data_IF_587669648371
#
_entry.id   IF_587669648371
#
_cell.length_a   1.000
_cell.length_b   1.000
_cell.length_c   1.000
_cell.angle_alpha   90.00
_cell.angle_beta   90.00
_cell.angle_gamma   90.00
#
_symmetry.space_group_name_H-M   'P 1'
#
loop_
_entity.id
_entity.type
_entity.pdbx_description
1 polymer ?
#
# COMPACT_ATOMS: atom_id res chain seq x y z
N UNK A 1 -8.68 5.24 7.78
CA UNK A 1 -7.85 6.17 6.87
C UNK A 1 -8.41 6.86 5.84
N UNK A 2 -7.73 7.89 5.63
CA UNK A 2 -7.99 8.42 3.94
C UNK A 2 -7.21 7.76 2.82
N UNK A 3 -7.95 8.02 2.24
CA UNK A 3 -6.72 7.45 0.52
C UNK A 3 -5.50 9.05 0.77
N UNK A 4 -5.70 9.80 0.85
CA UNK A 4 -4.20 10.63 1.01
C UNK A 4 -3.58 10.75 2.22
N UNK A 5 -4.17 9.83 3.44
CA UNK A 5 -2.86 9.44 4.12
C UNK A 5 -2.63 8.12 3.91
N UNK A 6 -3.30 7.31 3.35
CA UNK A 6 -2.57 6.16 3.02
C UNK A 6 -1.25 6.15 1.64
N UNK A 7 -1.49 7.29 0.91
CA UNK A 7 -0.45 7.61 -0.14
C UNK A 7 0.42 8.33 0.57
N UNK A 8 0.43 9.52 1.52
CA UNK A 8 1.55 9.88 2.47
C UNK A 8 2.28 8.68 3.30
N UNK A 9 1.98 7.67 3.65
CA UNK A 9 2.28 6.46 4.16
C UNK A 9 3.48 5.71 3.34
N UNK A 10 2.92 5.65 1.99
CA UNK A 10 3.47 5.00 0.98
C UNK A 10 4.34 6.02 0.64
N UNK A 11 4.65 6.95 0.45
CA UNK A 11 5.75 7.59 0.24
C UNK A 11 7.15 8.01 1.07
N UNK A 12 5.93 7.87 2.73
CA UNK A 12 6.93 7.81 3.69
C UNK A 12 7.82 6.63 3.48
N UNK A 13 7.11 5.45 3.57
CA UNK A 13 8.06 4.56 3.35
C UNK A 13 8.86 3.90 2.59
N UNK A 14 8.74 3.95 0.71
CA UNK A 14 9.43 3.83 -0.33
C UNK A 14 9.86 5.34 -0.62
N UNK A 15 9.04 6.36 -0.75
CA UNK A 15 9.94 7.33 -0.89
C UNK A 15 8.99 7.60 -2.71
N UNK A 16 8.81 9.18 -3.05
CA UNK A 16 7.81 9.78 -3.94
C UNK A 16 8.16 8.41 -5.00
N UNK A 17 8.54 8.30 -5.81
CA UNK A 17 8.96 7.65 -7.25
C UNK A 17 8.65 6.15 -6.68
N UNK A 18 9.35 5.55 -6.23
CA UNK A 18 9.50 4.19 -5.68
C UNK A 18 8.30 3.79 -5.70
N UNK A 19 7.18 4.42 -4.48
CA UNK A 19 5.78 4.20 -3.92
C UNK A 19 5.17 3.97 -5.02
N UNK A 20 5.15 4.94 -6.52
CA UNK A 20 4.50 4.79 -7.28
C UNK A 20 4.24 3.43 -7.84
N UNK A 21 5.57 3.11 -8.33
CA UNK A 21 6.04 1.32 -8.79
C UNK A 21 5.77 0.34 -7.83
N UNK A 22 6.00 0.39 -6.61
CA UNK A 22 5.30 -0.87 -5.86
C UNK A 22 3.60 -0.54 -5.78
N UNK A 23 3.14 0.80 -5.56
CA UNK A 23 1.57 0.25 -6.13
C UNK A 23 0.86 -0.05 -7.26
N UNK A 24 1.81 0.35 -8.39
CA UNK A 24 1.53 -0.47 -9.55
C UNK A 24 1.71 -1.77 -10.05
N UNK A 25 2.70 -2.47 -9.99
CA UNK A 25 3.76 -3.78 -10.23
C UNK A 25 3.86 -4.39 -9.29
N UNK A 26 3.52 -3.98 -7.92
CA UNK A 26 3.87 -5.48 -6.58
C UNK A 26 2.86 -6.03 -6.37
N UNK A 27 2.99 -7.65 -6.68
CA UNK A 27 1.68 -8.17 -6.44
C UNK A 27 1.39 -8.57 -4.89
N UNK A 28 0.35 -8.57 -3.96
CA UNK A 28 0.16 -8.56 -2.60
C UNK A 28 -0.64 -9.39 -2.22
N UNK A 29 -0.18 -10.99 -1.92
CA UNK A 29 -0.82 -12.08 -1.46
C UNK A 29 -1.84 -12.03 -0.50
N UNK A 30 -1.85 -10.57 0.43
CA UNK A 30 -2.49 -10.92 1.73
C UNK A 30 -4.26 -9.73 0.34
N UNK A 31 -3.78 -9.22 -0.97
CA UNK A 31 -5.14 -8.71 -1.51
C UNK A 31 -5.19 -9.75 -2.18
N UNK A 32 -5.44 -10.88 -2.54
CA UNK A 32 -5.63 -12.13 -3.78
C UNK A 32 -4.89 -11.84 -4.43
N UNK A 33 -3.25 -11.55 -4.80
CA UNK A 33 -2.47 -11.65 -5.54
C UNK A 33 -2.58 -10.50 -6.74
N UNK A 34 -3.57 -9.26 -6.25
CA UNK A 34 -3.48 -7.79 -6.71
C UNK A 34 -2.46 -7.08 -6.31
N UNK A 35 -2.45 -6.03 -7.23
CA UNK A 35 -1.50 -4.64 -6.66
C UNK A 35 -1.94 -3.72 -5.72
N UNK A 36 -1.63 -2.82 -5.25
CA UNK A 36 -2.54 -1.44 -4.21
C UNK A 36 -3.62 -1.21 -5.41
N UNK A 37 -2.66 -0.46 -6.58
CA UNK A 37 -3.74 0.06 -7.30
C UNK A 37 -5.03 -0.97 -7.75
N UNK A 38 -4.95 -1.98 -7.63
CA UNK A 38 -5.84 -3.01 -8.48
C UNK A 38 -7.02 -3.31 -7.36
N UNK A 39 -6.13 -3.09 -5.81
CA UNK A 39 -7.14 -3.48 -4.65
C UNK A 39 -8.21 -2.18 -4.56
N UNK A 40 -7.83 -1.01 -4.63
CA UNK A 40 -8.30 0.05 -4.61
C UNK A 40 -9.18 0.70 -5.28
N UNK A 41 -8.74 0.15 -6.91
CA UNK A 41 -9.80 0.77 -7.76
C UNK A 41 -10.89 -0.76 -7.52
N UNK A 42 -10.57 -1.76 -6.92
CA UNK A 42 -12.01 -3.15 -6.76
C UNK A 42 -12.86 -2.51 -5.67
N UNK A 43 -12.12 -1.15 -4.36
CA UNK A 43 -13.21 -1.31 -3.84
C UNK A 43 -12.40 -1.06 -2.34
N UNK A 44 -11.12 -1.48 -2.19
CA UNK A 44 -10.83 -2.19 -1.08
C UNK A 44 -10.43 -0.94 -0.33
N UNK A 45 -10.91 -0.93 0.98
CA UNK A 45 -10.46 -0.38 2.10
C UNK A 45 -8.96 0.11 1.97
N UNK A 46 -8.81 1.80 2.04
CA UNK A 46 -7.45 1.95 2.30
C UNK A 46 -6.70 1.68 3.18
N UNK A 47 -7.33 1.30 4.53
CA UNK A 47 -6.92 0.95 5.57
C UNK A 47 -6.40 -0.89 5.32
N UNK A 48 -7.41 -1.67 4.68
CA UNK A 48 -6.98 -2.57 4.55
C UNK A 48 -5.84 -3.22 3.23
N UNK A 49 -6.00 -2.50 2.78
CA UNK A 49 -4.57 -2.16 1.84
C UNK A 49 -3.12 -2.10 2.34
N UNK A 50 -3.17 -0.92 3.31
CA UNK A 50 -2.36 -0.42 4.28
C UNK A 50 -1.94 -1.63 4.69
N UNK A 51 -2.74 -1.86 5.49
CA UNK A 51 -2.11 -3.67 6.48
C UNK A 51 -1.96 -4.43 5.75
N UNK A 52 -1.92 -4.79 4.34
CA UNK A 52 -1.05 -5.88 3.37
C UNK A 52 -0.25 -5.11 3.16
N UNK A 53 0.48 -4.15 2.64
CA UNK A 53 1.36 -2.94 2.62
C UNK A 53 2.67 -3.84 3.87
N UNK A 54 1.65 -3.37 5.47
CA UNK A 54 2.85 -3.15 6.34
C UNK A 54 3.15 -5.00 6.41
N UNK A 55 2.32 -5.64 6.21
CA UNK A 55 2.51 -7.17 6.31
C UNK A 55 3.80 -7.72 5.11
N UNK A 56 3.47 -7.10 4.18
CA UNK A 56 4.78 -7.83 2.93
C UNK A 56 5.65 -6.95 3.19
N UNK A 57 5.67 -5.66 3.81
CA UNK A 57 7.23 -4.95 3.44
C UNK A 57 8.04 -4.74 5.06
N UNK A 58 7.05 -5.23 5.85
CA UNK A 58 7.71 -5.11 7.19
C UNK A 58 8.25 -3.73 7.56
N UNK A 59 6.98 -3.14 7.21
CA UNK A 59 6.79 -1.50 8.00
C UNK A 59 7.20 -1.28 8.92
N UNK A 60 8.00 -0.48 9.62
CA UNK A 60 8.80 0.05 10.75
C UNK A 60 7.35 0.86 11.36
N UNK A 61 7.72 0.29 12.91
CA UNK A 61 6.61 0.49 13.53
C UNK A 61 5.99 2.48 13.34
N UNK A 62 6.96 3.01 13.25
CA UNK A 62 7.29 4.33 13.42
C UNK A 62 6.40 5.08 12.13
N UNK A 63 6.19 4.10 10.84
CA UNK A 63 5.58 4.44 9.64
C UNK A 63 4.41 3.93 9.36
N UNK A 64 4.02 3.28 10.50
CA UNK A 64 2.66 2.50 10.48
C UNK A 64 1.69 3.25 10.76
#
# INVERSE_FOLDING_TARGET
>A
MRLSEFWERMRAQFGDTYASSVAKDHVLAELGGRTVEQALADGEDAKTVWRAVIDEFDVPPSLR
#
